data_IF_813870845653
#
_entry.id   IF_813870845653
#
_cell.length_a   1.000
_cell.length_b   1.000
_cell.length_c   1.000
_cell.angle_alpha   90.00
_cell.angle_beta   90.00
_cell.angle_gamma   90.00
#
_symmetry.space_group_name_H-M   'P 1'
#
loop_
_entity.id
_entity.type
_entity.pdbx_description
1 polymer ?
#
# COMPACT_ATOMS: atom_id res chain seq x y z
N UNK A 1 16.57 7.70 -12.96
CA UNK A 1 15.27 7.00 -12.00
C UNK A 1 13.98 8.05 -12.14
N UNK A 2 14.34 9.48 -12.22
CA UNK A 2 12.52 10.09 -12.77
C UNK A 2 12.40 9.48 -13.77
N UNK A 3 12.78 9.11 -14.91
CA UNK A 3 12.02 8.61 -16.20
C UNK A 3 11.40 7.80 -15.55
N UNK A 4 11.41 6.41 -14.81
CA UNK A 4 11.24 5.35 -14.66
C UNK A 4 9.92 5.44 -13.74
N UNK A 5 9.79 6.51 -12.57
CA UNK A 5 8.99 7.30 -12.08
C UNK A 5 7.61 7.94 -12.76
N UNK A 6 8.12 8.28 -13.87
CA UNK A 6 7.42 9.19 -14.72
C UNK A 6 6.52 8.14 -15.62
N UNK A 7 7.14 7.00 -16.12
CA UNK A 7 6.19 5.67 -16.76
C UNK A 7 5.70 4.84 -15.69
N UNK A 8 5.69 4.76 -14.70
CA UNK A 8 5.19 4.28 -13.50
C UNK A 8 4.13 5.24 -13.50
N UNK A 9 4.17 6.25 -13.58
CA UNK A 9 2.35 7.17 -12.74
C UNK A 9 1.89 7.00 -14.35
N UNK A 10 2.31 7.20 -15.45
CA UNK A 10 1.77 7.11 -16.88
C UNK A 10 1.05 5.69 -16.43
N UNK A 11 1.88 4.98 -16.52
CA UNK A 11 0.88 3.28 -16.72
C UNK A 11 0.04 3.26 -15.55
N UNK A 12 -0.09 3.93 -14.04
CA UNK A 12 -0.67 4.19 -13.22
C UNK A 12 -1.61 4.99 -13.58
N UNK A 13 -1.65 5.82 -14.56
CA UNK A 13 -2.93 6.94 -15.09
C UNK A 13 -3.95 5.90 -15.93
N UNK A 14 -3.11 4.65 -16.55
CA UNK A 14 -4.35 3.96 -17.78
C UNK A 14 -4.25 3.09 -17.01
N UNK A 15 -4.24 2.65 -15.64
CA UNK A 15 -5.19 1.71 -15.23
C UNK A 15 -4.03 0.51 -15.69
N UNK A 16 -2.41 0.42 -15.96
CA UNK A 16 -1.83 -0.29 -16.39
C UNK A 16 -1.12 -0.87 -15.09
N UNK A 17 -2.25 -1.76 -14.01
CA UNK A 17 -1.47 -2.00 -12.87
C UNK A 17 -0.43 -2.93 -12.82
N UNK A 18 0.00 -3.83 -13.61
CA UNK A 18 1.02 -4.56 -13.47
C UNK A 18 2.21 -4.07 -13.94
N UNK A 19 2.28 -3.32 -15.13
CA UNK A 19 3.33 -2.28 -15.68
C UNK A 19 3.55 -1.72 -14.66
N UNK A 20 2.64 -0.84 -14.05
CA UNK A 20 2.81 0.39 -12.67
C UNK A 20 3.93 -0.25 -11.63
N UNK A 21 3.43 -1.50 -11.24
CA UNK A 21 3.72 -1.85 -9.90
C UNK A 21 5.26 -2.60 -10.15
N UNK A 22 5.59 -2.88 -11.63
CA UNK A 22 6.60 -3.50 -11.85
C UNK A 22 7.71 -2.16 -11.64
N UNK A 23 7.63 -1.01 -12.60
CA UNK A 23 7.71 0.04 -12.24
C UNK A 23 8.76 0.67 -11.16
N UNK A 24 6.98 0.87 -10.38
CA UNK A 24 7.42 1.16 -9.08
C UNK A 24 8.33 0.78 -8.19
N UNK A 25 8.15 -0.58 -8.50
CA UNK A 25 9.22 -1.99 -7.51
C UNK A 25 10.09 -1.55 -7.63
N UNK A 26 10.87 -1.57 -9.00
CA UNK A 26 12.23 -1.46 -9.46
C UNK A 26 12.49 -0.14 -8.83
N UNK A 27 11.99 1.05 -8.89
CA UNK A 27 12.48 2.27 -8.11
C UNK A 27 12.81 1.83 -6.69
N UNK A 28 11.62 1.11 -5.80
CA UNK A 28 11.53 1.10 -4.88
C UNK A 28 13.11 0.27 -3.98
N UNK A 29 13.10 -0.42 -5.16
CA UNK A 29 14.60 -1.54 -5.08
C UNK A 29 15.77 -0.98 -4.84
N UNK A 30 15.82 -0.02 -6.29
CA UNK A 30 16.85 0.58 -6.37
C UNK A 30 17.44 1.68 -5.01
N UNK A 31 16.29 2.74 -4.70
CA UNK A 31 16.32 3.79 -3.48
C UNK A 31 15.37 2.93 -2.70
N UNK A 32 15.19 2.69 -1.62
CA UNK A 32 14.55 2.35 -1.02
C UNK A 32 13.72 3.62 -0.06
N UNK A 33 14.38 4.24 -0.18
CA UNK A 33 14.14 5.51 0.71
C UNK A 33 13.36 6.94 -0.22
N UNK A 34 13.14 6.25 -1.69
CA UNK A 34 12.48 7.25 -1.85
C UNK A 34 10.90 7.08 -1.74
N UNK A 35 10.65 8.13 -0.96
CA UNK A 35 8.74 7.77 -0.51
C UNK A 35 7.79 7.79 -2.22
N UNK A 36 8.87 8.40 -2.68
CA UNK A 36 7.49 8.84 -3.74
C UNK A 36 7.49 7.79 -4.53
N UNK A 37 8.51 6.90 -4.99
CA UNK A 37 8.04 5.70 -5.19
C UNK A 37 7.37 4.35 -4.35
N UNK A 38 7.28 4.52 -2.88
CA UNK A 38 6.77 3.93 -2.39
C UNK A 38 5.47 4.01 -2.17
N UNK A 39 5.01 5.68 -1.83
CA UNK A 39 3.59 5.74 -2.16
C UNK A 39 2.72 5.08 -3.77
N UNK A 40 3.62 5.44 -4.52
CA UNK A 40 2.95 4.87 -6.06
C UNK A 40 2.91 3.49 -6.02
N UNK A 41 3.61 3.03 -5.32
CA UNK A 41 3.15 1.20 -5.17
C UNK A 41 2.63 1.27 -4.85
N UNK A 42 2.13 1.50 -3.44
CA UNK A 42 0.70 2.06 -2.78
C UNK A 42 -0.25 1.79 -3.23
N UNK A 43 -0.17 2.87 -4.23
CA UNK A 43 -1.40 3.45 -4.72
C UNK A 43 -2.00 2.23 -5.92
N UNK A 44 -0.73 1.81 -5.95
CA UNK A 44 -0.69 0.06 -7.36
C UNK A 44 -1.90 -0.82 -6.48
N UNK A 45 -1.48 -0.97 -5.58
CA UNK A 45 -2.07 -1.79 -4.47
C UNK A 45 -3.35 -1.70 -3.99
N UNK A 46 -3.46 -0.52 -3.63
CA UNK A 46 -4.94 0.32 -3.26
C UNK A 46 -5.77 -0.15 -4.38
N UNK A 47 -5.28 -0.10 -5.78
CA UNK A 47 -6.24 0.04 -6.53
C UNK A 47 -6.79 -1.51 -6.75
N UNK A 48 -5.54 -2.69 -6.46
CA UNK A 48 -5.82 -4.13 -6.67
C UNK A 48 -6.96 -4.37 -5.63
N UNK A 49 -7.00 -3.57 -4.67
CA UNK A 49 -8.13 -4.20 -3.23
C UNK A 49 -7.08 -4.34 -2.15
N UNK A 50 -5.88 -4.31 -2.47
CA UNK A 50 -4.70 -5.04 -1.33
C UNK A 50 -4.39 -3.85 0.16
N UNK A 51 -5.28 -3.72 0.71
CA UNK A 51 -5.35 -2.39 1.47
C UNK A 51 -4.48 -2.87 2.03
N UNK A 52 -4.16 -3.60 2.58
CA UNK A 52 -3.60 -4.14 4.03
C UNK A 52 -1.70 -3.79 3.72
N UNK A 53 -1.71 -4.04 2.24
CA UNK A 53 -0.07 -3.61 1.76
C UNK A 53 -0.16 -2.35 1.31
N UNK A 54 -1.24 -1.52 0.97
CA UNK A 54 -1.14 -0.61 1.02
C UNK A 54 -0.40 0.14 2.32
N UNK A 55 -1.27 0.11 2.47
CA UNK A 55 -1.64 0.73 4.42
C UNK A 55 -0.03 0.79 4.52
N UNK A 56 0.62 -0.41 4.79
CA UNK A 56 2.17 -0.89 5.32
C UNK A 56 2.98 0.24 4.50
N UNK A 57 2.98 -0.01 3.03
CA UNK A 57 3.67 0.80 2.63
C UNK A 57 3.45 2.27 2.56
N UNK A 58 2.38 2.78 2.84
CA UNK A 58 2.15 4.20 3.31
C UNK A 58 2.89 4.43 4.16
N UNK A 59 2.42 3.51 5.66
CA UNK A 59 3.60 3.98 6.71
C UNK A 59 4.79 4.24 6.63
N UNK A 60 5.26 3.26 5.28
CA UNK A 60 6.56 3.47 5.39
C UNK A 60 7.04 4.41 4.59
N UNK A 61 6.44 4.69 4.15
CA UNK A 61 6.77 6.04 3.14
C UNK A 61 6.73 7.05 4.00
N UNK A 62 5.65 7.42 5.31
CA UNK A 62 5.72 8.28 6.05
C UNK A 62 7.14 8.30 6.86
N UNK A 63 7.56 7.22 7.26
CA UNK A 63 8.39 6.73 7.99
C UNK A 63 9.92 7.72 7.62
N UNK A 64 10.19 7.46 6.05
CA UNK A 64 10.75 8.26 5.40
C UNK A 64 10.70 9.62 4.80
N UNK A 65 9.53 10.21 5.05
CA UNK A 65 9.29 11.28 4.83
C UNK A 65 7.90 11.52 5.41
N UNK A 66 8.11 12.26 6.84
CA UNK A 66 6.82 12.41 7.13
C UNK A 66 5.62 13.15 6.77
N UNK A 67 6.67 13.82 5.77
CA UNK A 67 5.47 15.26 4.94
C UNK A 67 5.27 14.55 4.04
N UNK A 68 5.59 13.59 3.81
CA UNK A 68 4.90 12.80 2.20
C UNK A 68 2.97 13.21 2.23
N UNK A 69 2.81 14.35 1.85
CA UNK A 69 1.28 14.80 1.91
C UNK A 69 0.33 13.55 1.23
N UNK A 70 1.20 13.20 -0.31
CA UNK A 70 0.33 11.87 -1.00
C UNK A 70 0.40 10.62 -0.27
N UNK A 71 1.44 10.87 0.80
CA UNK A 71 1.13 9.30 1.93
C UNK A 71 -0.04 9.14 2.85
N UNK A 72 0.13 10.83 3.64
CA UNK A 72 -0.96 11.15 4.35
C UNK A 72 -2.53 11.16 3.86
N UNK A 73 -2.55 11.78 2.58
CA UNK A 73 -4.08 11.56 2.12
C UNK A 73 -4.72 10.13 1.64
N UNK A 74 -3.68 9.50 0.85
CA UNK A 74 -4.14 8.22 0.42
C UNK A 74 -4.40 7.18 1.53
N UNK A 75 -3.58 7.20 2.92
CA UNK A 75 -3.48 6.48 4.29
C UNK A 75 -5.18 7.08 4.61
N UNK A 76 -5.24 8.62 4.63
CA UNK A 76 -6.81 8.67 5.34
C UNK A 76 -7.86 7.86 4.73
N UNK A 77 -7.79 8.03 3.04
CA UNK A 77 -8.63 7.54 2.45
C UNK A 77 -8.68 6.26 2.38
N UNK A 78 -7.83 5.46 2.55
CA UNK A 78 -7.99 4.04 2.80
C UNK A 78 -8.45 3.78 4.40
N UNK A 79 -8.55 4.59 5.12
CA UNK A 79 -8.92 4.42 6.55
C UNK A 79 -10.36 4.49 6.81
N UNK A 80 -10.68 5.79 5.62
CA UNK A 80 -12.13 6.18 6.07
C UNK A 80 -13.27 5.06 5.10
N UNK A 81 -12.39 4.86 3.84
CA UNK A 81 -13.28 4.02 3.03
C UNK A 81 -14.21 2.90 3.72
N UNK A 82 -13.37 1.95 4.59
CA UNK A 82 -14.13 0.74 5.26
C UNK A 82 -14.90 1.40 5.97
N UNK A 83 -14.63 2.47 6.77
CA UNK A 83 -15.97 2.72 7.50
C UNK A 83 -17.24 3.48 7.09
N UNK A 84 -16.93 3.95 5.75
CA UNK A 84 -18.42 4.42 5.11
C UNK A 84 -18.91 3.16 4.58
N UNK A 85 -17.90 2.08 4.39
CA UNK A 85 -19.19 1.05 4.06
C UNK A 85 -18.95 0.06 4.53
N UNK A 86 -18.68 0.03 5.91
CA UNK A 86 -19.20 -0.74 7.15
C UNK A 86 -20.49 -0.27 7.63
N UNK A 87 -21.53 -0.90 7.27
CA UNK A 87 -22.90 -0.51 7.94
C UNK A 87 -22.52 -0.46 9.09
N UNK A 88 -23.08 -0.22 10.04
CA UNK A 88 -22.62 -0.89 11.79
C UNK A 88 -23.37 -2.05 11.91
N UNK A 89 -24.29 -2.22 10.95
CA UNK A 89 -24.59 -4.04 10.85
C UNK A 89 -23.60 -5.25 11.62
N UNK A 90 -22.56 -4.61 10.35
CA UNK A 90 -21.41 -5.44 10.62
C UNK A 90 -21.15 -5.51 12.43
N UNK A 91 -21.06 -4.60 12.66
CA UNK A 91 -20.09 -4.54 13.39
C UNK A 91 -20.55 -5.79 14.47
N UNK A 92 -21.08 -5.90 14.86
CA UNK A 92 -21.87 -6.69 16.02
C UNK A 92 -20.93 -7.61 16.17
N UNK A 93 -20.78 -7.85 14.77
CA UNK A 93 -19.52 -8.98 14.95
C UNK A 93 -18.92 -9.27 15.77
N UNK A 94 -19.18 -8.98 16.58
CA UNK A 94 -18.53 -9.26 17.79
C UNK A 94 -17.85 -10.01 17.71
N UNK A 95 -18.24 -11.03 17.32
CA UNK A 95 -16.75 -11.79 17.22
C UNK A 95 -15.87 -11.96 16.65
N UNK A 96 -16.08 -11.05 16.36
CA UNK A 96 -14.73 -10.60 15.93
C UNK A 96 -13.59 -10.58 16.92
N UNK A 97 -13.97 -10.16 17.73
CA UNK A 97 -13.22 -10.00 18.32
C UNK A 97 -11.86 -11.33 18.39
N UNK A 98 -12.29 -12.59 18.63
CA UNK A 98 -11.58 -13.86 18.40
C UNK A 98 -10.84 -13.47 17.43
N UNK A 99 -11.84 -13.55 16.72
CA UNK A 99 -11.25 -13.74 15.54
C UNK A 99 -9.85 -12.94 15.05
N UNK A 100 -10.03 -11.95 15.45
CA UNK A 100 -9.24 -11.03 15.16
C UNK A 100 -7.62 -11.33 15.48
N UNK A 101 -7.63 -11.20 16.52
CA UNK A 101 -6.61 -11.55 17.33
C UNK A 101 -6.06 -12.36 16.43
N UNK A 102 -5.64 -13.44 15.82
CA UNK A 102 -5.05 -13.85 15.53
C UNK A 102 -4.42 -13.52 14.44
N UNK A 103 -5.13 -12.70 13.46
CA UNK A 103 -4.59 -11.95 12.27
C UNK A 103 -2.96 -11.22 12.58
N UNK A 104 -3.36 -10.62 13.34
CA UNK A 104 -2.02 -9.71 13.46
C UNK A 104 -1.27 -10.46 13.91
N UNK A 105 -1.47 -11.57 14.33
CA UNK A 105 -0.17 -12.03 14.45
C UNK A 105 0.85 -12.71 13.47
N UNK A 106 -0.07 -12.95 12.57
CA UNK A 106 0.47 -13.36 11.23
C UNK A 106 1.34 -11.99 10.44
N UNK A 107 0.74 -11.17 10.74
CA UNK A 107 1.26 -10.02 10.08
C UNK A 107 2.53 -9.65 10.79
N UNK A 108 3.21 -10.08 11.42
CA UNK A 108 4.08 -10.63 11.76
C UNK A 108 5.50 -9.97 10.72
N UNK A 109 6.20 -9.32 10.58
CA UNK A 109 6.94 -9.41 9.26
C UNK A 109 6.71 -8.24 8.23
N UNK A 110 5.81 -7.18 9.00
CA UNK A 110 5.35 -6.53 8.14
C UNK A 110 5.58 -6.40 6.58
N UNK A 111 6.98 -6.05 6.16
CA UNK A 111 7.05 -6.17 4.78
C UNK A 111 7.72 -7.36 4.13
N UNK A 112 7.86 -8.27 5.19
CA UNK A 112 7.77 -9.42 4.14
C UNK A 112 7.78 -10.11 3.09
N UNK A 113 6.49 -9.98 3.23
CA UNK A 113 5.64 -10.14 1.46
C UNK A 113 6.05 -9.53 0.71
N UNK A 114 6.74 -8.01 1.14
CA UNK A 114 7.06 -7.15 0.00
C UNK A 114 8.50 -8.01 -0.79
N UNK A 115 9.19 -8.17 0.21
CA UNK A 115 10.36 -8.39 -0.47
C UNK A 115 10.22 -10.12 -1.69
N UNK A 116 9.06 -11.39 -0.89
CA UNK A 116 8.96 -11.82 -2.13
C UNK A 116 8.22 -11.28 -3.45
N UNK A 117 7.77 -10.09 -3.25
CA UNK A 117 7.18 -9.75 -4.12
C UNK A 117 7.92 -9.54 -5.19
N UNK A 118 8.99 -8.54 -4.89
CA UNK A 118 10.33 -7.62 -5.51
C UNK A 118 10.68 -9.14 -5.86
N UNK A 119 11.53 -9.84 -5.31
CA UNK A 119 11.98 -10.89 -6.11
C UNK A 119 11.45 -11.99 -6.86
N UNK A 120 10.16 -12.14 -7.20
CA UNK A 120 9.39 -12.25 -8.07
C UNK A 120 9.38 -11.44 -9.04
N UNK A 121 9.52 -10.23 -9.23
CA UNK A 121 9.58 -9.39 -10.19
C UNK A 121 10.99 -9.29 -10.79
#
# INVERSE_FOLDING_TARGET
MIERLLAAEGALSRDELDHAQRLFGQVVEADPRNAIAVVGLARVLARRGDTDAARELLAHALDIDPDEAAARRLLGSLDAAPEAELPPAALPAPLPANAATPQPAERRGPLAWLRRLFRLG
#
